data_IF_904860323678
#
_entry.id   IF_904860323678
#
_cell.length_a   1.000
_cell.length_b   1.000
_cell.length_c   1.000
_cell.angle_alpha   90.00
_cell.angle_beta   90.00
_cell.angle_gamma   90.00
#
_symmetry.space_group_name_H-M   'P 1'
#
loop_
_entity.id
_entity.type
_entity.pdbx_description
1 polymer ?
#
# COMPACT_ATOMS: atom_id res chain seq x y z
N UNK A 1 46.45 9.62 0.06
CA UNK A 1 45.19 8.81 0.52
C UNK A 1 43.93 9.29 -0.72
N UNK A 2 43.08 8.52 -1.02
CA UNK A 2 41.79 8.82 -1.64
C UNK A 2 40.97 9.28 -0.56
N UNK A 3 40.23 10.47 -0.45
CA UNK A 3 39.25 10.49 0.05
C UNK A 3 38.12 9.76 -0.05
N UNK A 4 37.34 9.18 0.52
CA UNK A 4 35.69 8.47 0.52
C UNK A 4 34.88 9.53 -0.13
N UNK A 5 34.17 9.20 -1.18
CA UNK A 5 33.42 10.26 -1.00
C UNK A 5 31.80 10.22 0.08
N UNK A 6 31.45 11.68 0.60
CA UNK A 6 30.62 11.20 1.78
C UNK A 6 29.26 10.24 1.84
N UNK A 7 29.22 10.09 2.91
CA UNK A 7 28.33 8.85 3.15
C UNK A 7 27.12 9.69 2.48
N UNK A 8 25.88 9.19 1.66
CA UNK A 8 24.81 10.26 1.35
C UNK A 8 24.28 9.72 2.33
N UNK A 9 23.30 10.68 3.27
CA UNK A 9 22.71 10.39 4.01
C UNK A 9 21.22 9.63 3.64
N UNK A 10 20.59 8.94 4.83
CA UNK A 10 19.67 8.17 4.45
C UNK A 10 18.15 9.28 4.33
N UNK A 11 17.28 8.39 3.70
CA UNK A 11 16.01 9.44 3.95
C UNK A 11 15.19 9.76 5.18
N UNK A 12 15.37 8.68 5.82
CA UNK A 12 15.33 9.05 7.69
C UNK A 12 15.94 10.50 8.06
N UNK A 13 17.38 10.17 7.74
CA UNK A 13 18.13 11.24 8.25
C UNK A 13 17.75 12.77 7.92
N UNK A 14 17.36 12.26 6.40
CA UNK A 14 16.94 13.58 5.69
C UNK A 14 15.43 14.07 6.08
N UNK A 15 14.55 13.57 6.50
CA UNK A 15 13.34 13.85 7.06
C UNK A 15 14.01 14.15 8.47
N UNK A 16 14.27 13.27 9.56
CA UNK A 16 14.47 14.33 11.43
C UNK A 16 15.72 15.48 10.95
N UNK A 17 15.99 15.59 9.86
CA UNK A 17 16.92 16.94 9.57
C UNK A 17 15.27 17.97 9.23
N UNK A 18 15.78 19.13 9.94
CA UNK A 18 14.74 20.67 8.98
C UNK A 18 15.11 20.80 7.72
N UNK A 19 15.03 20.05 6.87
CA UNK A 19 15.34 20.34 5.70
C UNK A 19 14.58 21.30 5.45
N UNK A 20 14.69 22.60 4.32
CA UNK A 20 13.76 23.25 3.77
C UNK A 20 13.39 23.38 2.30
N UNK A 21 13.99 22.49 1.91
CA UNK A 21 13.52 21.96 0.68
C UNK A 21 13.98 19.66 0.32
N UNK A 22 12.96 19.49 -0.25
CA UNK A 22 13.23 18.33 -1.00
C UNK A 22 14.30 17.82 -1.35
N UNK A 23 15.27 17.16 -1.83
CA UNK A 23 16.41 16.86 -2.77
C UNK A 23 15.55 16.53 -4.23
N UNK A 24 16.14 17.41 -5.29
CA UNK A 24 15.73 17.24 -6.71
C UNK A 24 15.62 16.30 -7.11
N UNK A 25 16.19 14.95 -6.77
CA UNK A 25 16.62 13.60 -7.12
C UNK A 25 15.27 12.76 -6.49
N UNK A 26 14.66 13.39 -5.71
CA UNK A 26 12.95 12.85 -5.06
C UNK A 26 11.98 13.28 -5.69
N UNK A 27 11.91 14.41 -6.72
CA UNK A 27 11.05 15.34 -7.16
C UNK A 27 10.61 14.59 -8.73
N UNK A 28 9.95 14.03 -8.61
CA UNK A 28 9.34 13.62 -10.06
C UNK A 28 8.49 14.56 -10.52
N UNK A 29 9.38 14.76 -11.99
CA UNK A 29 9.34 16.05 -12.82
C UNK A 29 8.65 16.04 -13.78
N UNK A 30 7.92 14.51 -13.80
CA UNK A 30 6.45 14.13 -15.27
C UNK A 30 5.56 13.70 -14.67
N UNK A 31 5.10 14.10 -13.80
CA UNK A 31 3.97 13.72 -12.82
C UNK A 31 2.81 14.87 -13.30
N UNK A 32 2.17 14.87 -14.55
CA UNK A 32 0.92 15.67 -14.35
C UNK A 32 0.27 15.25 -13.26
N UNK A 33 0.11 16.35 -11.93
CA UNK A 33 -0.48 16.18 -10.39
C UNK A 33 -1.96 15.84 -10.50
N UNK A 34 -2.36 14.82 -11.38
CA UNK A 34 -4.05 13.77 -11.20
C UNK A 34 -3.81 14.02 -10.31
N UNK A 35 -4.23 15.39 -9.24
CA UNK A 35 -4.95 15.12 -8.50
C UNK A 35 -6.13 14.34 -8.12
N UNK A 36 -6.72 14.21 -9.30
CA UNK A 36 -8.38 12.82 -9.55
C UNK A 36 -7.59 11.77 -9.84
N UNK A 37 -6.84 10.96 -8.40
CA UNK A 37 -6.93 9.16 -8.89
C UNK A 37 -8.26 9.29 -8.68
N UNK A 38 -9.55 7.90 -9.66
CA UNK A 38 -10.53 7.32 -9.59
C UNK A 38 -10.42 6.63 -7.44
N UNK A 39 -11.07 7.08 -6.89
CA UNK A 39 -11.28 6.55 -5.32
C UNK A 39 -11.71 4.64 -5.74
N UNK A 40 -10.80 4.30 -5.73
CA UNK A 40 -10.51 2.63 -5.72
C UNK A 40 -10.75 2.07 -4.68
N UNK A 41 -12.07 1.85 -4.28
CA UNK A 41 -12.32 0.78 -2.80
C UNK A 41 -11.80 -0.27 -3.26
N UNK A 42 -10.70 -0.69 -2.03
CA UNK A 42 -10.14 -1.79 -2.47
C UNK A 42 -10.97 -2.66 -1.27
N UNK A 43 -11.13 -4.11 -1.72
CA UNK A 43 -12.23 -5.26 -0.87
C UNK A 43 -11.09 -5.75 -0.11
N UNK A 44 -12.03 -5.69 0.62
CA UNK A 44 -11.49 -6.16 1.69
C UNK A 44 -11.95 -8.27 1.91
N UNK A 45 -10.67 -8.86 2.08
CA UNK A 45 -10.81 -10.32 2.30
C UNK A 45 -10.86 -10.76 3.72
N UNK A 46 -11.84 -11.41 4.15
CA UNK A 46 -12.09 -12.32 5.46
C UNK A 46 -11.52 -13.61 5.39
N UNK A 47 -10.12 -13.81 5.64
CA UNK A 47 -9.57 -15.15 6.00
C UNK A 47 -10.08 -16.09 6.36
N UNK A 48 -10.65 -15.99 7.73
CA UNK A 48 -10.89 -16.95 8.54
C UNK A 48 -12.69 -17.19 7.47
N UNK A 49 -13.53 -16.99 7.01
CA UNK A 49 -14.52 -17.21 6.46
C UNK A 49 -14.08 -18.25 4.89
N UNK A 50 -12.95 -17.86 4.22
CA UNK A 50 -12.47 -18.01 2.89
C UNK A 50 -11.87 -19.42 3.63
N UNK A 51 -11.10 -19.55 5.03
CA UNK A 51 -10.38 -20.99 5.31
C UNK A 51 -11.89 -21.70 5.35
N UNK A 52 -12.89 -21.52 5.95
CA UNK A 52 -13.95 -22.38 6.49
C UNK A 52 -14.94 -22.75 5.29
N UNK A 53 -14.88 -24.63 5.78
CA UNK A 53 -15.42 -25.33 4.64
C UNK A 53 -16.83 -24.72 4.55
N UNK A 54 -17.93 -24.82 5.08
CA UNK A 54 -18.86 -24.18 4.87
C UNK A 54 -19.67 -22.95 4.08
N UNK A 55 -18.77 -21.76 4.66
CA UNK A 55 -18.94 -20.39 3.76
C UNK A 55 -18.04 -19.86 2.96
N UNK A 56 -16.66 -20.69 2.50
CA UNK A 56 -15.95 -19.91 1.75
C UNK A 56 -16.05 -20.37 0.12
N UNK A 57 -17.32 -20.57 -0.09
CA UNK A 57 -17.96 -20.38 -1.78
C UNK A 57 -17.80 -18.96 -1.95
N UNK A 58 -18.66 -17.72 -1.46
CA UNK A 58 -18.74 -16.02 -1.23
C UNK A 58 -17.66 -15.46 -1.22
N UNK A 59 -16.48 -16.15 0.19
CA UNK A 59 -15.67 -15.13 0.06
C UNK A 59 -14.21 -15.73 -1.26
N UNK A 60 -14.41 -16.66 -1.88
CA UNK A 60 -13.74 -16.96 -3.13
C UNK A 60 -13.96 -15.87 -3.84
N UNK A 61 -14.97 -16.19 -4.13
CA UNK A 61 -15.90 -15.46 -5.53
C UNK A 61 -15.94 -13.96 -5.38
N UNK A 62 -15.77 -13.68 -3.53
CA UNK A 62 -14.83 -11.81 -3.80
C UNK A 62 -13.45 -11.70 -4.12
N UNK A 63 -13.03 -12.84 -3.82
CA UNK A 63 -11.14 -12.54 -3.82
C UNK A 63 -11.01 -12.81 -5.44
N UNK A 64 -11.89 -14.00 -6.10
CA UNK A 64 -11.54 -13.54 -7.41
C UNK A 64 -11.93 -12.23 -8.21
N UNK A 65 -13.77 -11.81 -7.92
CA UNK A 65 -13.79 -10.38 -8.37
C UNK A 65 -12.86 -9.21 -8.16
N UNK A 66 -12.36 -9.37 -6.63
CA UNK A 66 -11.35 -8.71 -6.74
C UNK A 66 -10.29 -8.39 -7.43
N UNK A 67 -9.38 -9.55 -7.41
CA UNK A 67 -8.09 -9.85 -8.32
C UNK A 67 -8.66 -9.07 -9.44
N UNK A 68 -9.67 -9.89 -10.25
CA UNK A 68 -9.75 -9.09 -11.64
C UNK A 68 -10.32 -7.56 -11.64
N UNK A 69 -10.67 -6.70 -10.56
CA UNK A 69 -10.63 -5.72 -11.10
C UNK A 69 -10.04 -4.68 -10.53
N UNK A 70 -9.17 -4.87 -9.23
CA UNK A 70 -7.75 -3.85 -9.18
C UNK A 70 -6.94 -4.86 -8.76
N UNK A 71 -6.82 -6.02 -8.89
CA UNK A 71 -5.50 -6.83 -8.86
C UNK A 71 -5.00 -6.95 -7.17
N UNK A 72 -5.51 -6.02 -6.52
CA UNK A 72 -4.99 -5.79 -5.04
C UNK A 72 -6.15 -6.05 -3.87
N UNK A 73 -5.98 -6.16 -2.42
CA UNK A 73 -6.81 -6.68 -1.57
C UNK A 73 -6.57 -6.23 -0.10
N UNK A 74 -7.23 -5.84 0.75
CA UNK A 74 -6.83 -5.91 2.48
C UNK A 74 -7.31 -7.09 2.76
N UNK A 75 -6.35 -7.93 3.79
CA UNK A 75 -6.85 -8.71 3.97
C UNK A 75 -7.42 -8.91 5.93
N UNK A 76 -8.86 -9.36 6.30
CA UNK A 76 -8.72 -8.98 7.60
C UNK A 76 -9.75 -9.96 8.41
N UNK A 77 -9.23 -9.86 9.66
CA UNK A 77 -9.71 -11.23 10.36
C UNK A 77 -11.29 -10.65 11.08
N UNK A 78 -12.20 -10.56 10.23
CA UNK A 78 -13.79 -10.17 11.26
C UNK A 78 -13.50 -10.73 12.26
N UNK A 79 -13.79 -10.54 13.41
CA UNK A 79 -14.08 -11.17 14.38
C UNK A 79 -15.34 -10.96 14.80
N UNK A 80 -16.28 -11.96 13.59
CA UNK A 80 -17.36 -12.38 13.84
C UNK A 80 -18.75 -12.14 15.60
N UNK A 81 -17.73 -11.85 17.19
CA UNK A 81 -18.19 -12.08 17.90
C UNK A 81 -18.28 -10.83 19.23
N UNK A 82 -18.84 -9.59 18.50
CA UNK A 82 -19.29 -9.26 19.50
C UNK A 82 -20.88 -8.61 18.97
N UNK A 83 -22.04 -9.31 19.20
CA UNK A 83 -23.58 -9.03 19.56
C UNK A 83 -23.83 -8.72 20.77
#
# INVERSE_FOLDING_TARGET
MAELPPLAKTVQELAAGNIKEVPERYIRKDSTLETSFPVLEIPTIDLELLASSSTNGEELEKLRSALSFCGCIQTGILIHTLK
#
